data_IF_993841552027
#
_entry.id   IF_993841552027
#
_cell.length_a   1.000
_cell.length_b   1.000
_cell.length_c   1.000
_cell.angle_alpha   90.00
_cell.angle_beta   90.00
_cell.angle_gamma   90.00
#
_symmetry.space_group_name_H-M   'P 1'
#
loop_
_entity.id
_entity.type
_entity.pdbx_description
1 polymer ?
#
# COMPACT_ATOMS: atom_id res chain seq x y z
N UNK A 1 -19.12 -17.80 15.67
CA UNK A 1 -18.51 -19.18 15.15
C UNK A 1 -20.12 -19.33 14.05
N UNK A 2 -19.11 -19.55 12.51
CA UNK A 2 -20.51 -19.16 11.22
C UNK A 2 -20.61 -18.19 10.37
N UNK A 3 -19.58 -17.64 10.68
CA UNK A 3 -19.97 -15.91 9.50
C UNK A 3 -19.71 -16.40 7.93
N UNK A 4 -18.47 -16.93 7.97
CA UNK A 4 -18.30 -17.94 6.73
C UNK A 4 -18.37 -19.39 6.45
N UNK A 5 -18.58 -19.95 5.55
CA UNK A 5 -18.51 -21.15 5.18
C UNK A 5 -17.86 -21.85 4.52
N UNK A 6 -16.83 -22.87 4.64
CA UNK A 6 -15.95 -23.62 3.12
C UNK A 6 -17.05 -24.30 2.06
N UNK A 7 -16.73 -24.02 1.33
CA UNK A 7 -17.94 -24.49 0.16
C UNK A 7 -17.22 -25.67 -0.68
N UNK A 8 -16.02 -25.21 -0.80
CA UNK A 8 -14.75 -26.11 -1.56
C UNK A 8 -13.48 -26.52 -1.12
N UNK A 9 -12.85 -27.62 -1.12
CA UNK A 9 -11.48 -27.61 -1.52
C UNK A 9 -10.77 -28.16 -2.86
N UNK A 10 -10.03 -27.23 -3.25
CA UNK A 10 -9.42 -27.25 -4.26
C UNK A 10 -7.99 -28.12 -4.44
N UNK A 11 -7.16 -28.35 -5.29
CA UNK A 11 -5.91 -29.02 -5.52
C UNK A 11 -4.87 -28.07 -4.52
N UNK A 12 -4.01 -29.03 -4.27
CA UNK A 12 -2.92 -28.63 -3.14
C UNK A 12 -3.45 -27.47 -2.06
N UNK A 13 -4.64 -28.35 -1.61
CA UNK A 13 -5.46 -27.47 -0.01
C UNK A 13 -6.15 -26.14 -0.26
N UNK A 14 -6.21 -25.75 -1.08
CA UNK A 14 -7.10 -24.61 -1.36
C UNK A 14 -8.20 -24.79 -1.26
N UNK A 15 -8.50 -23.83 0.49
CA UNK A 15 -9.88 -23.58 0.18
C UNK A 15 -10.76 -22.61 -0.18
N UNK A 16 -11.96 -22.95 -0.44
CA UNK A 16 -12.66 -21.92 -0.70
C UNK A 16 -13.83 -21.52 -0.07
N UNK A 17 -14.24 -20.58 0.48
CA UNK A 17 -15.14 -19.90 1.62
C UNK A 17 -16.17 -18.93 1.27
N UNK A 18 -17.39 -18.99 1.32
CA UNK A 18 -18.42 -18.24 1.38
C UNK A 18 -18.72 -17.81 2.52
N UNK A 19 -19.12 -16.40 2.62
CA UNK A 19 -19.68 -15.74 3.77
C UNK A 19 -20.97 -16.36 3.87
N UNK A 20 -21.49 -16.80 5.22
CA UNK A 20 -23.04 -16.55 5.35
C UNK A 20 -23.84 -15.58 5.45
N UNK A 21 -25.69 -15.67 5.93
CA UNK A 21 -26.08 -14.38 6.36
C UNK A 21 -25.45 -14.00 7.43
N UNK A 22 -25.56 -14.33 8.65
CA UNK A 22 -25.20 -14.29 9.37
C UNK A 22 -23.83 -13.02 9.56
N UNK A 23 -22.89 -13.76 8.45
CA UNK A 23 -21.67 -13.01 8.33
C UNK A 23 -21.58 -11.61 7.47
N UNK A 24 -22.77 -11.49 6.61
CA UNK A 24 -23.14 -10.43 5.78
C UNK A 24 -23.54 -9.39 6.90
N UNK A 25 -24.65 -9.78 7.84
CA UNK A 25 -25.27 -9.24 8.80
C UNK A 25 -24.33 -8.36 9.52
N UNK A 26 -22.89 -8.76 10.32
CA UNK A 26 -21.57 -8.44 11.25
C UNK A 26 -20.89 -7.76 10.07
N UNK A 27 -20.39 -7.93 8.70
CA UNK A 27 -19.76 -7.07 7.68
C UNK A 27 -20.53 -5.56 7.67
N UNK A 28 -22.02 -5.60 7.74
CA UNK A 28 -23.02 -4.36 7.23
C UNK A 28 -22.89 -3.72 8.89
N UNK A 29 -23.02 -3.90 10.06
CA UNK A 29 -23.13 -3.51 11.42
C UNK A 29 -21.43 -3.30 11.80
N UNK A 30 -20.50 -3.20 10.95
CA UNK A 30 -19.27 -2.93 11.68
C UNK A 30 -19.16 -2.06 10.25
N UNK A 31 -19.37 -1.83 9.29
CA UNK A 31 -19.35 -0.89 8.27
C UNK A 31 -19.87 0.54 9.06
N UNK A 32 -20.98 0.28 9.60
CA UNK A 32 -21.50 1.44 9.94
C UNK A 32 -21.04 1.86 11.19
N UNK A 33 -20.21 1.49 11.79
CA UNK A 33 -19.11 1.79 13.10
C UNK A 33 -18.23 3.16 12.81
N UNK A 34 -18.11 3.76 13.35
CA UNK A 34 -16.89 4.80 13.14
C UNK A 34 -15.74 4.26 12.93
N UNK A 35 -15.03 4.72 11.66
CA UNK A 35 -13.90 3.90 11.84
C UNK A 35 -12.32 4.12 12.98
N UNK A 36 -11.67 3.84 13.03
CA UNK A 36 -10.95 3.59 13.68
C UNK A 36 -9.42 4.13 13.35
N UNK A 37 -9.05 5.13 12.86
CA UNK A 37 -7.73 6.36 12.42
C UNK A 37 -6.67 5.88 12.96
N UNK A 38 -7.05 5.02 14.70
CA UNK A 38 -5.48 5.25 15.57
C UNK A 38 -4.41 4.33 14.75
N UNK A 39 -4.91 3.69 14.11
CA UNK A 39 -3.83 2.48 13.50
C UNK A 39 -2.01 3.33 13.76
N UNK A 40 -1.18 2.82 14.36
CA UNK A 40 0.09 2.20 14.18
C UNK A 40 0.32 1.94 13.15
N UNK A 41 1.23 2.62 12.00
CA UNK A 41 1.58 2.27 11.18
C UNK A 41 3.28 2.47 11.15
N UNK A 42 3.80 0.79 10.76
CA UNK A 42 5.25 0.95 11.50
C UNK A 42 5.98 1.60 9.93
N UNK A 43 5.61 1.68 8.87
CA UNK A 43 6.21 2.07 7.54
C UNK A 43 6.59 3.69 8.30
N UNK A 44 5.25 4.44 8.86
CA UNK A 44 5.24 5.62 8.70
C UNK A 44 6.39 5.88 9.86
N UNK A 45 6.28 4.83 11.24
CA UNK A 45 7.47 5.43 12.52
C UNK A 45 8.56 5.16 11.80
N UNK A 46 8.99 4.55 10.83
CA UNK A 46 10.12 4.54 10.06
C UNK A 46 10.63 5.55 9.11
N UNK A 47 9.91 6.02 8.55
CA UNK A 47 10.16 7.40 7.87
C UNK A 47 10.15 8.76 8.61
N UNK A 48 9.90 8.63 9.88
CA UNK A 48 9.92 9.46 10.89
C UNK A 48 11.00 9.76 11.43
N UNK A 49 11.78 8.40 11.42
CA UNK A 49 13.19 8.02 12.59
C UNK A 49 13.98 8.20 10.85
N UNK A 50 14.18 8.64 9.52
CA UNK A 50 14.73 7.66 8.55
C UNK A 50 16.46 9.12 8.38
N UNK A 51 15.74 10.33 8.79
CA UNK A 51 17.19 11.31 9.11
C UNK A 51 18.38 10.76 10.23
N UNK A 52 17.83 9.69 11.12
CA UNK A 52 18.88 9.17 11.85
C UNK A 52 19.62 8.17 11.41
N UNK A 53 19.44 7.68 10.03
CA UNK A 53 20.41 7.22 9.64
C UNK A 53 21.38 7.53 8.43
N UNK A 54 22.56 7.05 8.53
CA UNK A 54 23.06 7.98 7.51
C UNK A 54 22.49 7.85 6.01
N UNK A 55 23.23 9.24 5.53
CA UNK A 55 22.40 9.52 4.26
C UNK A 55 21.88 8.62 3.14
N UNK A 56 23.28 7.25 2.86
CA UNK A 56 23.43 6.57 1.95
C UNK A 56 22.70 4.62 2.39
N UNK A 57 22.07 5.09 3.52
CA UNK A 57 21.94 3.56 4.08
C UNK A 57 20.26 4.32 4.20
N UNK A 58 19.61 5.47 4.40
CA UNK A 58 18.22 6.27 3.87
C UNK A 58 18.09 6.19 2.55
N UNK A 59 18.84 6.36 1.89
CA UNK A 59 18.47 5.98 0.62
C UNK A 59 18.22 4.94 -0.32
N UNK A 60 18.91 3.98 0.46
CA UNK A 60 18.87 2.34 -0.20
C UNK A 60 17.88 2.07 0.62
N UNK A 61 17.25 2.34 1.71
CA UNK A 61 15.92 1.91 2.37
C UNK A 61 14.76 2.40 1.32
N UNK A 62 14.36 3.89 0.89
CA UNK A 62 13.83 4.35 -0.17
C UNK A 62 13.72 3.46 -1.29
N UNK A 63 15.30 3.30 -1.88
CA UNK A 63 15.13 2.41 -3.34
C UNK A 63 14.20 1.16 -3.09
N UNK A 64 14.78 0.41 -2.30
CA UNK A 64 13.76 -1.20 -1.84
C UNK A 64 12.36 -0.41 -1.52
N UNK A 65 11.92 0.69 -1.03
CA UNK A 65 10.53 0.55 -0.90
C UNK A 65 10.05 0.94 -2.32
N UNK A 66 10.85 1.90 -3.23
CA UNK A 66 10.53 2.04 -4.64
C UNK A 66 10.18 0.55 -5.05
N UNK A 67 10.77 -0.21 -5.44
CA UNK A 67 11.00 -1.54 -6.10
C UNK A 67 9.46 -2.72 -5.47
N UNK A 68 9.65 -2.14 -4.43
CA UNK A 68 8.01 -3.27 -3.77
C UNK A 68 6.53 -2.66 -4.11
N UNK A 69 6.79 -0.96 -4.49
CA UNK A 69 5.55 0.26 -4.54
C UNK A 69 5.38 -0.28 -5.83
N UNK A 70 6.70 -0.63 -6.69
CA UNK A 70 6.29 -0.60 -8.46
C UNK A 70 6.18 -2.01 -8.24
N UNK A 71 6.24 -2.81 -8.38
CA UNK A 71 5.65 -4.08 -8.40
C UNK A 71 4.64 -4.55 -7.71
N UNK A 72 3.98 -3.44 -7.26
CA UNK A 72 2.58 -3.86 -6.68
C UNK A 72 1.84 -2.87 -7.39
N UNK A 73 2.05 -1.98 -7.75
CA UNK A 73 1.55 -0.93 -8.77
C UNK A 73 1.15 -2.19 -10.20
N UNK A 74 2.54 -2.29 -10.98
CA UNK A 74 2.61 -3.67 -12.04
C UNK A 74 1.01 -4.40 -11.84
N UNK A 75 1.10 -5.35 -10.40
CA UNK A 75 0.17 -6.47 -10.41
C UNK A 75 -1.16 -5.54 -10.31
N UNK A 76 -1.55 -4.58 -9.53
CA UNK A 76 -2.87 -3.94 -9.52
C UNK A 76 -3.29 -3.37 -10.79
N UNK A 77 -2.15 -2.66 -11.71
CA UNK A 77 -2.81 -2.09 -12.94
C UNK A 77 -3.06 -3.31 -14.42
N UNK A 78 -2.11 -4.26 -13.97
CA UNK A 78 -2.50 -5.75 -14.93
C UNK A 78 -4.11 -6.07 -14.83
N UNK A 79 -4.63 -6.23 -12.90
CA UNK A 79 -5.74 -6.89 -13.05
C UNK A 79 -6.50 -5.81 -13.21
N UNK A 80 -6.80 -4.32 -13.46
CA UNK A 80 -7.55 -3.68 -13.62
C UNK A 80 -7.62 -3.72 -15.25
N UNK A 81 -6.87 -4.13 -15.97
CA UNK A 81 -7.32 -4.07 -17.32
C UNK A 81 -7.97 -5.43 -17.67
N UNK A 82 -8.34 -6.11 -17.02
CA UNK A 82 -9.64 -7.24 -16.76
C UNK A 82 -10.48 -7.20 -16.89
N UNK A 83 -11.37 -7.72 -17.85
CA UNK A 83 -12.81 -7.22 -17.90
C UNK A 83 -13.77 -7.31 -16.49
N UNK A 84 -14.55 -5.96 -16.44
CA UNK A 84 -15.94 -6.28 -15.60
C UNK A 84 -17.00 -6.51 -15.51
N UNK A 85 -17.39 -7.85 -15.09
CA UNK A 85 -18.76 -8.26 -15.36
C UNK A 85 -19.65 -7.06 -14.53
N UNK A 86 -20.72 -6.79 -14.87
CA UNK A 86 -22.10 -5.75 -13.82
C UNK A 86 -22.29 -6.14 -12.65
N UNK A 87 -21.44 -6.69 -11.99
CA UNK A 87 -21.67 -7.44 -10.57
C UNK A 87 -21.69 -6.97 -9.34
N UNK A 88 -22.50 -6.45 -8.44
CA UNK A 88 -21.93 -5.65 -7.39
C UNK A 88 -20.31 -6.10 -6.79
N UNK A 89 -19.85 -7.45 -6.97
CA UNK A 89 -18.98 -7.72 -6.21
C UNK A 89 -17.67 -7.54 -7.14
N UNK A 90 -17.63 -7.16 -8.12
CA UNK A 90 -16.84 -6.67 -9.15
C UNK A 90 -17.03 -5.58 -8.92
N UNK A 91 -17.73 -4.45 -8.93
CA UNK A 91 -17.54 -2.96 -8.57
C UNK A 91 -16.82 -3.15 -7.45
N UNK A 92 -17.34 -3.48 -6.30
CA UNK A 92 -16.37 -3.74 -5.07
C UNK A 92 -15.09 -4.10 -5.15
N UNK A 93 -14.62 -4.74 -5.88
CA UNK A 93 -12.92 -5.52 -6.46
C UNK A 93 -12.83 -3.92 -6.87
N UNK A 94 -13.74 -3.51 -7.51
CA UNK A 94 -12.76 -2.52 -8.91
C UNK A 94 -12.28 -1.20 -7.89
N UNK A 95 -13.36 -0.81 -7.09
CA UNK A 95 -13.15 0.47 -5.96
C UNK A 95 -12.06 0.24 -4.75
N UNK A 96 -11.74 -1.07 -4.27
CA UNK A 96 -10.39 -1.65 -3.61
C UNK A 96 -9.39 -1.49 -4.52
N UNK A 97 -9.07 -2.19 -6.18
CA UNK A 97 -7.74 -1.69 -6.57
C UNK A 97 -7.44 -0.70 -7.05
N UNK A 98 -8.50 0.39 -7.44
CA UNK A 98 -8.37 1.91 -7.99
C UNK A 98 -8.03 2.52 -6.93
N UNK A 99 -8.55 2.35 -5.54
CA UNK A 99 -7.95 2.62 -4.05
C UNK A 99 -6.35 2.45 -4.15
N UNK A 100 -5.83 1.01 -4.46
CA UNK A 100 -4.48 0.48 -4.30
C UNK A 100 -3.76 1.38 -5.26
N UNK A 101 -4.18 1.63 -6.56
CA UNK A 101 -3.53 1.96 -7.75
C UNK A 101 -2.69 3.59 -6.82
N UNK A 102 -3.98 4.52 -6.63
CA UNK A 102 -3.81 5.92 -6.01
C UNK A 102 -2.17 5.75 -4.94
N UNK A 103 -2.80 4.63 -4.04
CA UNK A 103 -1.82 4.55 -3.29
C UNK A 103 -0.44 4.50 -3.79
N UNK A 104 -0.49 3.28 -4.51
CA UNK A 104 1.06 2.75 -4.71
C UNK A 104 1.73 4.14 -5.48
N UNK A 105 1.06 5.24 -6.42
CA UNK A 105 1.52 5.65 -6.98
C UNK A 105 2.23 6.94 -6.49
N UNK A 106 0.89 7.44 -5.50
CA UNK A 106 1.18 8.21 -4.13
C UNK A 106 2.86 8.03 -3.47
N UNK A 107 2.67 6.13 -3.19
CA UNK A 107 3.80 6.16 -2.36
C UNK A 107 5.02 6.34 -3.13
N UNK A 108 5.28 6.20 -4.26
CA UNK A 108 6.82 6.12 -5.89
C UNK A 108 6.79 7.97 -5.59
N UNK A 109 5.74 8.70 -5.88
CA UNK A 109 5.96 10.18 -5.94
C UNK A 109 6.72 10.91 -5.01
N UNK A 110 6.05 9.93 -3.31
CA UNK A 110 6.87 10.80 -2.00
C UNK A 110 8.23 10.15 -1.95
N UNK A 111 8.27 8.63 -2.50
CA UNK A 111 9.84 8.04 -2.57
C UNK A 111 10.72 8.82 -3.29
N UNK A 112 10.56 9.62 -4.22
CA UNK A 112 11.16 9.99 -5.36
C UNK A 112 11.66 11.48 -4.86
N UNK A 113 10.60 12.36 -3.90
CA UNK A 113 10.45 13.36 -3.64
C UNK A 113 11.53 13.16 -2.10
N UNK A 114 11.30 12.40 -0.98
CA UNK A 114 12.20 11.96 0.09
C UNK A 114 13.95 11.80 -0.05
N UNK A 115 14.25 10.97 -1.59
CA UNK A 115 15.35 10.50 -1.76
C UNK A 115 16.21 12.25 -2.41
N UNK A 116 15.26 12.84 -3.00
CA UNK A 116 16.15 14.21 -3.43
C UNK A 116 15.95 14.86 -2.07
N UNK A 117 15.45 15.27 -1.07
CA UNK A 117 15.65 15.74 0.16
C UNK A 117 16.38 15.24 1.08
N UNK A 118 16.93 13.88 1.40
CA UNK A 118 18.35 13.56 1.66
C UNK A 118 19.36 13.72 1.01
N UNK A 119 19.32 13.87 -0.48
CA UNK A 119 20.60 13.95 -1.25
C UNK A 119 21.16 15.17 -1.20
N UNK A 120 20.25 16.45 -1.24
CA UNK A 120 20.42 17.63 -0.97
C UNK A 120 20.94 18.17 0.51
N UNK A 121 20.31 17.65 1.34
CA UNK A 121 20.84 17.93 2.51
C UNK A 121 22.36 17.19 2.61
N UNK A 122 23.12 15.88 2.21
CA UNK A 122 23.70 15.47 2.15
C UNK A 122 25.42 16.09 1.39
N UNK A 123 24.56 17.27 0.41
CA UNK A 123 25.43 18.35 -0.05
C UNK A 123 25.85 19.39 0.28
N UNK A 124 27.05 19.82 1.10
CA UNK A 124 26.97 21.01 2.35
C UNK A 124 26.38 22.53 1.34
N UNK A 125 26.20 23.00 1.98
CA UNK A 125 25.92 24.38 1.32
C UNK A 125 27.42 25.10 1.10
N UNK A 126 28.19 24.79 0.93
CA UNK A 126 29.53 25.11 1.49
C UNK A 126 30.20 25.43 0.03
N UNK A 127 29.88 24.71 -1.30
CA UNK A 127 30.99 25.03 -2.80
C UNK A 127 30.47 26.75 -3.24
N UNK A 128 29.52 27.26 -2.78
CA UNK A 128 28.81 28.82 -3.90
C UNK A 128 29.98 29.90 -2.87
N UNK A 129 30.98 29.80 -1.91
CA UNK A 129 31.72 30.47 -1.55
C UNK A 129 33.15 30.28 -1.94
N UNK A 130 33.66 29.50 -2.69
CA UNK A 130 35.05 29.55 -3.32
C UNK A 130 35.52 30.06 -4.47
N UNK A 131 34.46 31.23 -4.76
CA UNK A 131 34.94 31.77 -5.99
C UNK A 131 34.40 33.45 -5.79
N UNK A 132 35.37 33.89 -5.15
CA UNK A 132 35.24 35.39 -4.94
C UNK A 132 37.02 35.78 -4.87
#
# INVERSE_FOLDING_TARGET
EGLIRQTASGARGKKVYSITPGGRDEILAWLRTEPDHSTRNPSFLRVFFLLLMEPEDAVAFLEREELEHEAKLREFEAKAELPVRDTSREWAFRLALDWGVRYEREMLEWNAWARRVIEERRTPAGSARARR
#
